data_IF_878279766342
#
_entry.id   IF_878279766342
#
_cell.length_a   1.000
_cell.length_b   1.000
_cell.length_c   1.000
_cell.angle_alpha   90.00
_cell.angle_beta   90.00
_cell.angle_gamma   90.00
#
_symmetry.space_group_name_H-M   'P 1'
#
loop_
_entity.id
_entity.type
_entity.pdbx_description
1 polymer ?
#
# COMPACT_ATOMS: atom_id res chain seq x y z
N UNK A 1 -12.70 7.63 4.32
CA UNK A 1 -13.04 6.63 3.85
C UNK A 1 -12.98 6.15 2.52
N UNK A 2 -12.29 4.94 2.31
CA UNK A 2 -11.22 4.43 1.52
C UNK A 2 -12.15 2.89 1.16
N UNK A 3 -12.89 2.22 1.75
CA UNK A 3 -13.09 0.59 1.57
C UNK A 3 -13.89 0.52 0.19
N UNK A 4 -14.83 0.61 0.19
CA UNK A 4 -14.95 0.99 -1.50
C UNK A 4 -14.65 0.83 -2.56
N UNK A 5 -13.37 1.71 -2.91
CA UNK A 5 -12.25 1.84 -3.66
C UNK A 5 -10.87 0.59 -3.52
N UNK A 6 -11.06 0.42 -2.01
CA UNK A 6 -9.79 -0.64 -1.86
C UNK A 6 -10.99 -1.85 -2.29
N UNK A 7 -11.93 -2.35 -2.53
CA UNK A 7 -12.82 -3.56 -2.85
C UNK A 7 -13.03 -3.34 -4.42
N UNK A 8 -13.00 -2.32 -5.07
CA UNK A 8 -12.90 -2.19 -6.58
C UNK A 8 -11.52 -2.77 -6.72
N UNK A 9 -10.13 -2.51 -5.96
CA UNK A 9 -9.41 -2.30 -6.33
C UNK A 9 -8.92 -3.99 -6.57
N UNK A 10 -9.68 -4.47 -5.39
CA UNK A 10 -9.05 -6.08 -4.65
C UNK A 10 -9.80 -7.07 -5.61
N UNK A 11 -10.88 -6.66 -6.72
CA UNK A 11 -11.56 -7.14 -7.33
C UNK A 11 -10.77 -7.13 -8.92
N UNK A 12 -10.04 -6.16 -9.13
CA UNK A 12 -9.18 -6.13 -10.24
C UNK A 12 -7.97 -7.44 -10.10
N UNK A 13 -7.51 -7.27 -8.66
CA UNK A 13 -6.51 -8.10 -8.40
C UNK A 13 -6.75 -9.61 -8.91
N UNK A 14 -8.14 -10.05 -8.30
CA UNK A 14 -8.49 -11.54 -8.57
C UNK A 14 -9.09 -11.86 -9.68
N UNK A 15 -9.46 -10.27 -10.50
CA UNK A 15 -9.71 -10.79 -11.99
C UNK A 15 -7.85 -10.84 -13.02
N UNK A 16 -6.86 -10.21 -12.58
CA UNK A 16 -5.65 -10.77 -12.81
C UNK A 16 -5.13 -12.03 -12.01
N UNK A 17 -5.74 -12.82 -11.15
CA UNK A 17 -5.36 -14.42 -11.10
C UNK A 17 -4.67 -14.06 -9.24
N UNK A 18 -4.82 -12.47 -8.92
CA UNK A 18 -4.06 -12.85 -7.43
C UNK A 18 -5.35 -13.17 -6.57
N UNK A 19 -5.02 -14.00 -5.16
CA UNK A 19 -5.61 -13.85 -4.44
C UNK A 19 -6.16 -13.65 -2.66
N UNK A 20 -6.59 -13.04 -2.32
CA UNK A 20 -6.44 -12.05 -0.92
C UNK A 20 -5.50 -13.54 0.15
N UNK A 21 -4.51 -12.95 0.20
CA UNK A 21 -3.59 -12.87 1.52
C UNK A 21 -4.40 -13.20 2.85
N UNK A 22 -4.20 -14.82 3.53
CA UNK A 22 -4.51 -14.61 4.96
C UNK A 22 -3.56 -13.58 5.79
N UNK A 23 -2.01 -13.40 5.61
CA UNK A 23 -1.63 -12.57 6.67
C UNK A 23 -0.20 -11.83 5.35
N UNK A 24 -0.13 -10.70 6.21
CA UNK A 24 0.58 -9.82 5.32
C UNK A 24 1.81 -10.36 4.67
N UNK A 25 2.29 -11.18 5.95
CA UNK A 25 3.72 -12.05 5.20
C UNK A 25 3.69 -13.16 4.68
N UNK A 26 2.10 -13.11 3.62
CA UNK A 26 1.95 -14.56 2.97
C UNK A 26 1.97 -13.83 1.26
N UNK A 27 1.74 -12.61 1.49
CA UNK A 27 1.28 -11.70 0.12
C UNK A 27 2.73 -10.94 -1.11
N UNK A 28 2.25 -11.72 -2.20
CA UNK A 28 3.78 -11.07 -3.00
C UNK A 28 3.39 -9.81 -3.34
N UNK A 29 2.00 -9.25 -2.85
CA UNK A 29 1.95 -7.44 -3.57
C UNK A 29 0.84 -7.26 -1.98
N UNK A 30 1.17 -5.61 -1.90
CA UNK A 30 0.82 -5.41 -0.48
C UNK A 30 0.18 -3.53 -1.25
N UNK A 31 -0.56 -3.57 -1.14
CA UNK A 31 -1.38 -2.03 -1.45
C UNK A 31 -1.82 -1.52 -0.55
N UNK A 32 -1.05 0.13 -0.65
CA UNK A 32 -1.86 0.67 0.51
C UNK A 32 -2.41 1.50 -0.19
N UNK A 33 -4.11 2.15 0.13
CA UNK A 33 -4.95 2.57 -0.28
C UNK A 33 -5.28 3.67 0.79
N UNK A 34 -4.90 4.88 0.43
CA UNK A 34 -4.11 6.08 0.96
C UNK A 34 -5.53 7.01 0.53
N UNK A 35 -5.54 8.09 1.80
CA UNK A 35 -6.31 9.73 1.40
C UNK A 35 -5.66 10.86 2.48
N UNK A 36 -5.70 12.08 1.67
CA UNK A 36 -5.23 13.03 1.96
C UNK A 36 -6.39 13.93 3.07
N UNK A 37 -7.18 13.58 3.42
CA UNK A 37 -8.31 14.14 4.65
C UNK A 37 -7.93 14.69 5.69
N UNK A 38 -6.56 14.26 6.23
CA UNK A 38 -6.24 14.23 7.91
C UNK A 38 -4.48 13.90 7.93
N UNK A 39 -3.76 14.95 8.19
CA UNK A 39 -2.15 14.74 8.89
C UNK A 39 -2.30 13.58 9.41
N UNK A 40 -3.50 13.17 10.79
CA UNK A 40 -3.28 11.76 11.23
C UNK A 40 -2.69 10.83 10.50
N UNK A 41 -3.68 10.64 9.02
CA UNK A 41 -3.74 9.25 8.41
C UNK A 41 -2.21 9.06 7.64
N UNK A 42 -1.29 10.28 7.57
CA UNK A 42 -0.27 10.37 6.61
C UNK A 42 0.86 9.65 7.66
N UNK A 43 1.09 10.02 8.96
CA UNK A 43 2.11 9.47 10.16
C UNK A 43 1.41 7.84 9.94
N UNK A 44 0.59 7.63 10.00
CA UNK A 44 -0.09 6.20 10.28
C UNK A 44 0.24 5.15 9.14
N UNK A 45 0.37 6.25 7.82
CA UNK A 45 0.19 5.03 6.26
C UNK A 45 2.00 5.03 6.52
N UNK A 46 2.81 6.18 6.36
CA UNK A 46 4.41 5.85 7.13
C UNK A 46 4.93 5.05 7.91
N UNK A 47 4.24 4.88 9.02
CA UNK A 47 4.66 3.69 10.18
C UNK A 47 4.29 2.38 9.21
N UNK A 48 2.62 2.11 8.70
CA UNK A 48 2.78 0.87 8.01
C UNK A 48 3.58 0.27 6.82
N UNK A 49 3.95 1.50 6.22
CA UNK A 49 4.77 1.58 4.93
C UNK A 49 6.39 1.01 5.57
N UNK A 50 7.07 1.74 6.67
CA UNK A 50 7.83 1.35 7.68
C UNK A 50 7.74 -0.40 7.72
N UNK A 51 7.01 -0.87 8.16
CA UNK A 51 6.62 -2.20 8.80
C UNK A 51 7.11 -2.89 7.88
N UNK A 52 6.61 -3.14 6.58
CA UNK A 52 6.47 -4.00 5.42
C UNK A 52 7.95 -4.14 4.95
N UNK A 53 9.17 -2.72 5.22
CA UNK A 53 10.04 -3.20 4.45
C UNK A 53 10.82 -3.79 4.84
N UNK A 54 10.63 -4.91 6.27
CA UNK A 54 11.43 -5.86 6.80
C UNK A 54 10.83 -7.41 5.50
N UNK A 55 10.00 -7.19 5.28
CA UNK A 55 9.30 -8.31 3.96
C UNK A 55 9.77 -8.09 3.13
N UNK A 56 9.92 -6.51 2.44
CA UNK A 56 10.61 -6.38 1.08
C UNK A 56 12.00 -6.65 0.88
N UNK A 57 12.64 -6.51 2.27
CA UNK A 57 14.10 -7.52 2.73
C UNK A 57 14.34 -8.79 1.96
N UNK A 58 13.07 -9.52 2.71
CA UNK A 58 13.25 -10.78 3.51
C UNK A 58 12.64 -11.53 1.86
N UNK A 59 12.13 -10.93 0.70
CA UNK A 59 11.15 -11.33 -0.17
C UNK A 59 11.51 -10.06 -1.44
N UNK A 60 12.41 -10.05 -1.84
CA UNK A 60 12.65 -9.11 -2.73
C UNK A 60 12.24 -9.09 -3.91
N UNK A 61 11.51 -9.89 -4.49
CA UNK A 61 9.96 -9.78 -5.44
C UNK A 61 8.97 -9.21 -4.97
N UNK A 62 8.43 -9.14 -3.57
CA UNK A 62 7.09 -8.52 -3.14
C UNK A 62 6.80 -7.31 -3.60
N UNK A 63 6.06 -7.14 -4.64
CA UNK A 63 5.50 -5.69 -5.32
C UNK A 63 4.83 -4.62 -3.59
N UNK A 64 5.20 -3.84 -3.43
CA UNK A 64 4.50 -2.89 -2.60
C UNK A 64 4.02 -1.48 -3.03
N UNK A 65 2.68 -1.50 -3.41
CA UNK A 65 2.00 -0.13 -4.10
C UNK A 65 1.22 0.53 -3.06
N UNK A 66 1.61 2.01 -3.22
CA UNK A 66 0.67 3.18 -2.55
C UNK A 66 0.08 3.76 -3.90
N UNK A 67 -1.42 3.83 -3.43
CA UNK A 67 -2.49 4.62 -4.51
C UNK A 67 -2.96 5.63 -3.28
N UNK A 68 -4.13 6.02 -4.14
CA UNK A 68 -4.57 6.99 -3.37
C UNK A 68 -4.15 8.70 -3.64
N UNK A 69 -4.77 9.65 -3.07
CA UNK A 69 -4.98 11.15 -3.33
C UNK A 69 -4.10 11.65 -2.48
N UNK A 70 -3.00 10.91 -1.55
CA UNK A 70 -1.72 11.46 -0.84
C UNK A 70 -0.52 11.41 -1.68
N UNK A 71 -0.35 10.25 -2.40
CA UNK A 71 0.39 10.00 -3.48
C UNK A 71 0.61 11.24 -4.64
N UNK A 72 -0.68 12.05 -4.89
CA UNK A 72 -0.26 13.20 -5.90
C UNK A 72 0.00 14.42 -4.88
N UNK A 73 0.35 14.41 -3.50
CA UNK A 73 0.78 15.60 -3.20
C UNK A 73 2.63 15.87 -3.58
N UNK A 74 2.57 17.25 -3.46
CA UNK A 74 4.02 17.19 -4.19
C UNK A 74 5.43 16.88 -3.39
N UNK A 75 6.09 15.64 -4.14
CA UNK A 75 7.16 15.39 -3.17
C UNK A 75 6.69 13.97 -2.52
N UNK A 76 5.78 13.69 -2.09
CA UNK A 76 4.89 12.27 -1.63
C UNK A 76 5.57 11.35 -2.13
N UNK A 77 5.32 10.98 -3.55
CA UNK A 77 5.82 10.04 -4.23
C UNK A 77 7.40 9.36 -4.04
N UNK A 78 7.79 10.47 -3.97
CA UNK A 78 9.53 10.53 -3.72
C UNK A 78 9.75 10.31 -2.78
N UNK A 79 9.22 11.06 -1.70
CA UNK A 79 9.95 10.88 -0.18
C UNK A 79 9.25 8.98 0.20
N UNK A 80 8.33 8.46 -0.64
CA UNK A 80 7.73 7.13 -0.27
C UNK A 80 8.90 5.80 -0.91
N UNK A 81 9.35 6.29 -2.19
CA UNK A 81 10.42 5.70 -3.20
C UNK A 81 11.69 5.39 -1.89
N UNK A 82 12.13 6.86 -1.48
CA UNK A 82 13.22 6.92 -0.77
C UNK A 82 13.33 6.29 0.86
N UNK A 83 11.85 5.95 1.29
CA UNK A 83 12.07 5.01 2.27
C UNK A 83 12.26 4.09 2.16
#
# INVERSE_FOLDING_TARGET
MNVHESEKIAGVFVELGYEIADAVEDADLILFNTCCIRDTAEKHILGNIGDVKYLKKLKPWLIVAVVGCMTQQKGMADNLKKK
#
